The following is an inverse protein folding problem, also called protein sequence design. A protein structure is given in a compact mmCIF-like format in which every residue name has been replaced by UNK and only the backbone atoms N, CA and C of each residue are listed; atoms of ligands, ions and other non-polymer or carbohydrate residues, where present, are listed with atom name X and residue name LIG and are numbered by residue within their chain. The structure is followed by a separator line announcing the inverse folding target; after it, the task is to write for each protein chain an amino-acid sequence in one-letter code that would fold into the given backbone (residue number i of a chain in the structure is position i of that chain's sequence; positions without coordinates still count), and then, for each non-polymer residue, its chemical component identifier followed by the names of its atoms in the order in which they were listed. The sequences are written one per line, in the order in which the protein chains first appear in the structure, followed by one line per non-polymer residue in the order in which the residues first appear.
data_IF_867332894168
#
_entry.id   IF_867332894168
#
_cell.length_a   1.000
_cell.length_b   1.000
_cell.length_c   1.000
_cell.angle_alpha   90.00
_cell.angle_beta   90.00
_cell.angle_gamma   90.00
#
_symmetry.space_group_name_H-M   'P 1'
#
loop_
_entity.id
_entity.type
_entity.pdbx_description
1 polymer ?
#
# COMPACT_ATOMS: atom_id res chain seq x y z
N UNK A 1 19.95 0.05 -0.76
CA UNK A 1 18.56 0.93 -0.40
C UNK A 1 17.84 0.69 0.73
N UNK A 2 17.83 1.51 1.64
CA UNK A 2 16.93 1.08 2.67
C UNK A 2 15.36 1.85 2.82
N UNK A 3 14.73 1.13 3.59
CA UNK A 3 13.16 1.84 3.09
C UNK A 3 12.56 1.97 4.89
N UNK A 4 12.57 3.47 5.12
CA UNK A 4 12.28 3.69 7.12
C UNK A 4 10.75 3.40 7.00
N UNK A 5 10.76 2.58 8.19
CA UNK A 5 9.32 2.07 7.90
C UNK A 5 8.93 2.51 9.35
N UNK A 6 7.59 3.31 9.54
CA UNK A 6 7.51 3.73 10.72
C UNK A 6 6.64 2.53 11.69
N UNK A 7 7.00 2.55 13.09
CA UNK A 7 6.79 1.90 14.00
C UNK A 7 5.31 1.62 13.85
N UNK A 8 4.53 0.78 14.46
CA UNK A 8 3.15 0.71 14.69
C UNK A 8 2.64 1.09 15.56
N UNK A 9 2.20 2.38 16.15
CA UNK A 9 0.95 2.32 17.10
C UNK A 9 -0.48 2.15 17.05
N UNK A 10 -0.41 1.85 18.21
CA UNK A 10 -2.50 1.27 17.98
C UNK A 10 -3.20 2.46 18.49
N UNK A 11 -2.51 3.52 18.66
CA UNK A 11 -3.41 5.02 19.14
C UNK A 11 -3.46 5.59 17.86
N UNK A 12 -2.08 5.09 16.65
CA UNK A 12 -2.67 6.17 15.71
C UNK A 12 -2.81 4.74 14.31
N UNK A 13 -2.73 3.89 14.50
CA UNK A 13 -2.98 2.96 13.43
C UNK A 13 -1.80 3.08 12.45
N UNK A 14 -1.87 2.59 11.38
CA UNK A 14 -1.04 1.87 9.96
C UNK A 14 -0.69 3.81 9.80
N UNK A 15 0.40 3.66 9.18
CA UNK A 15 0.96 5.02 8.78
C UNK A 15 1.51 4.60 7.13
N UNK A 16 0.91 5.42 6.56
CA UNK A 16 0.99 5.38 5.09
C UNK A 16 2.27 6.25 4.44
N UNK A 17 3.13 5.67 4.39
CA UNK A 17 4.63 6.97 3.56
C UNK A 17 4.61 6.58 2.39
N UNK A 18 3.96 7.93 1.59
CA UNK A 18 4.23 8.05 0.15
C UNK A 18 5.34 9.20 -0.18
N UNK A 19 6.36 8.04 -1.28
CA UNK A 19 7.67 8.97 -2.12
C UNK A 19 6.92 9.85 -2.75
N UNK A 20 7.41 11.00 -2.84
CA UNK A 20 7.05 11.74 -3.75
C UNK A 20 7.00 11.83 -5.03
N UNK A 21 5.73 11.92 -5.81
CA UNK A 21 6.09 12.06 -7.28
C UNK A 21 5.69 10.57 -7.44
N UNK A 22 5.25 9.84 -6.54
CA UNK A 22 4.84 8.19 -6.62
C UNK A 22 3.39 7.87 -8.03
N UNK A 23 3.56 7.29 -8.62
CA UNK A 23 2.48 6.58 -9.50
C UNK A 23 2.13 5.51 -9.62
N UNK A 24 0.83 5.11 -9.52
CA UNK A 24 -0.03 3.75 -8.84
C UNK A 24 -1.09 3.18 -9.53
N UNK A 25 -1.18 2.64 -10.65
CA UNK A 25 -1.94 1.74 -11.46
C UNK A 25 -2.82 0.96 -11.25
N UNK A 26 -3.99 0.29 -10.86
CA UNK A 26 -4.31 -0.77 -10.61
C UNK A 26 -5.10 -1.60 -12.04
N UNK A 27 -5.06 -2.86 -12.61
CA UNK A 27 -6.08 -3.23 -13.37
C UNK A 27 -5.73 -5.05 -13.08
N UNK A 28 -7.64 -5.05 -13.52
CA UNK A 28 -7.56 -6.44 -13.23
C UNK A 28 -8.12 -6.90 -14.34
N UNK A 29 -7.54 -8.05 -15.30
CA UNK A 29 -8.34 -8.68 -16.31
C UNK A 29 -8.23 -10.38 -15.95
N UNK A 30 -8.98 -10.44 -16.43
CA UNK A 30 -9.48 -12.13 -16.06
C UNK A 30 -9.24 -12.72 -14.33
N UNK A 31 -8.17 -13.29 -14.43
CA UNK A 31 -7.78 -13.85 -12.85
C UNK A 31 -6.58 -12.99 -12.58
N UNK A 32 -6.17 -12.45 -12.94
CA UNK A 32 -4.96 -11.45 -12.70
C UNK A 32 -5.39 -10.23 -12.51
N UNK A 33 -4.60 -9.40 -11.28
CA UNK A 33 -4.19 -8.45 -10.90
C UNK A 33 -3.44 -7.70 -10.97
N UNK A 34 -3.00 -6.94 -12.11
CA UNK A 34 -1.89 -6.05 -12.23
C UNK A 34 -1.55 -4.64 -11.63
N UNK A 35 -0.52 -4.37 -10.66
CA UNK A 35 -0.19 -3.35 -10.00
C UNK A 35 1.25 -2.86 -11.16
N UNK A 36 0.79 -1.88 -11.51
CA UNK A 36 2.08 -1.04 -12.68
C UNK A 36 2.17 0.07 -11.50
N UNK A 37 3.63 0.62 -11.37
CA UNK A 37 4.19 1.68 -10.63
C UNK A 37 5.04 2.08 -10.91
N UNK A 38 5.66 3.45 -10.87
CA UNK A 38 6.46 3.65 -10.96
C UNK A 38 7.80 3.37 -9.88
N UNK A 39 9.01 4.02 -9.73
CA UNK A 39 10.31 3.27 -8.96
C UNK A 39 9.39 3.76 -6.98
N UNK A 40 9.09 5.48 -7.31
CA UNK A 40 8.68 5.97 -6.03
C UNK A 40 7.14 5.07 -5.70
N UNK A 41 6.07 5.06 -6.11
CA UNK A 41 4.96 4.21 -6.02
C UNK A 41 5.50 2.76 -5.63
N UNK A 42 6.64 2.01 -6.48
CA UNK A 42 6.86 0.84 -5.12
C UNK A 42 7.61 1.01 -4.49
N UNK A 43 8.13 1.94 -4.13
CA UNK A 43 9.07 2.28 -2.81
C UNK A 43 8.07 2.40 -1.91
N UNK A 44 6.57 2.94 -2.08
CA UNK A 44 5.84 3.37 -1.40
C UNK A 44 4.96 2.26 -0.84
N UNK A 45 4.32 1.02 -1.49
CA UNK A 45 4.10 0.34 -1.72
C UNK A 45 4.55 -0.43 -0.75
N UNK A 46 5.85 -1.16 -0.90
CA UNK A 46 7.07 -1.91 -0.49
C UNK A 46 6.74 -1.38 1.26
N UNK A 47 7.06 0.16 1.41
CA UNK A 47 6.42 0.57 2.88
C UNK A 47 5.74 0.14 3.46
N UNK A 48 4.33 0.19 2.72
CA UNK A 48 2.89 -0.25 3.12
C UNK A 48 3.29 -1.02 3.83
N UNK A 49 3.62 -2.26 2.77
CA UNK A 49 3.22 -3.74 3.25
C UNK A 49 4.54 -4.11 4.25
N UNK A 50 5.79 -3.75 4.79
CA UNK A 50 6.27 -3.69 5.65
C UNK A 50 5.34 -2.95 6.95
N UNK A 51 4.59 -2.08 6.50
CA UNK A 51 4.36 -1.38 8.09
C UNK A 51 3.08 -2.62 8.28
N UNK A 52 2.57 -3.07 7.82
CA UNK A 52 1.20 -3.59 7.76
C UNK A 52 1.65 -4.85 8.35
N UNK A 53 3.27 -5.84 7.69
CA UNK A 53 3.46 -6.94 8.25
C UNK A 53 4.33 -6.84 9.84
N UNK A 54 4.42 -5.73 10.44
CA UNK A 54 4.80 -5.69 11.67
C UNK A 54 4.31 -6.48 12.44
N UNK A 55 5.14 -6.92 13.53
CA UNK A 55 4.56 -8.05 14.64
C UNK A 55 3.41 -7.93 15.48
N UNK A 56 3.45 -6.31 16.02
CA UNK A 56 2.47 -5.57 16.74
C UNK A 56 0.96 -5.36 15.44
N UNK A 57 0.62 -4.88 14.71
CA UNK A 57 -0.10 -5.09 13.83
C UNK A 57 -1.04 -6.42 14.22
N UNK A 58 -2.17 -5.99 14.41
CA UNK A 58 -3.08 -7.28 14.53
C UNK A 58 -3.73 -7.69 13.43
N UNK A 59 -3.87 -9.10 13.19
CA UNK A 59 -4.93 -9.58 11.95
C UNK A 59 -6.63 -9.60 11.84
N UNK A 60 -6.60 -8.78 10.50
CA UNK A 60 -7.58 -8.19 9.76
C UNK A 60 -7.97 -6.64 9.49
N UNK A 61 -6.19 -6.51 10.14
CA UNK A 61 -5.58 -5.01 9.66
C UNK A 61 -5.34 -4.81 8.06
N UNK A 62 -5.84 -4.15 7.64
CA UNK A 62 -5.91 -3.93 6.15
C UNK A 62 -5.82 -2.59 5.40
N UNK A 63 -5.23 -2.21 4.74
CA UNK A 63 -4.99 -1.12 3.71
C UNK A 63 -5.71 -1.43 2.41
N UNK A 64 -6.88 -0.36 2.06
CA UNK A 64 -7.49 0.09 0.99
C UNK A 64 -7.07 0.91 0.38
N UNK A 65 -6.89 0.52 -1.32
CA UNK A 65 -6.07 1.70 -1.77
C UNK A 65 -7.30 1.90 -2.99
N UNK A 66 -7.73 2.95 -3.45
CA UNK A 66 -8.82 3.31 -4.50
C UNK A 66 -8.29 4.76 -5.46
N UNK A 67 -8.95 4.96 -6.60
CA UNK A 67 -8.64 6.01 -7.74
C UNK A 67 -8.82 7.54 -6.64
N UNK A 68 -9.57 7.77 -5.88
CA UNK A 68 -9.96 8.82 -5.00
C UNK A 68 -9.20 9.03 -4.10
N UNK A 69 -8.46 8.25 -3.32
CA UNK A 69 -7.05 8.38 -2.41
C UNK A 69 -5.60 8.10 -2.74
N UNK A 70 -5.49 7.01 -3.59
CA UNK A 70 -4.12 7.02 -3.82
C UNK A 70 -3.42 6.22 -5.21
N UNK A 71 -4.45 6.01 -6.06
CA UNK A 71 -4.52 5.24 -7.01
C UNK A 71 -4.84 6.13 -8.46
N UNK A 72 -3.97 6.20 -9.81
CA UNK A 72 -4.42 6.53 -10.75
C UNK A 72 -6.00 6.40 -11.14
N UNK A 73 -6.20 7.30 -12.07
CA UNK A 73 -7.65 7.38 -12.62
C UNK A 73 -7.94 5.75 -13.07
N UNK A 74 -9.30 5.65 -12.90
CA UNK A 74 -9.31 4.32 -13.78
C UNK A 74 -8.92 2.87 -13.02
N UNK A 75 -7.97 2.87 -12.14
CA UNK A 75 -7.90 1.77 -11.23
C UNK A 75 -8.65 1.33 -10.77
N UNK A 76 -8.85 -0.26 -10.67
CA UNK A 76 -9.43 -1.04 -9.41
C UNK A 76 -9.19 -0.91 -8.63
N UNK A 77 -9.87 -0.64 -7.46
CA UNK A 77 -9.83 -0.87 -5.84
C UNK A 77 -9.22 -1.92 -5.37
N UNK A 78 -8.18 -1.91 -4.56
CA UNK A 78 -7.72 -3.20 -3.78
C UNK A 78 -7.66 -2.92 -2.35
N UNK A 79 -7.52 -4.15 -1.88
CA UNK A 79 -7.58 -4.19 0.08
C UNK A 79 -6.25 -5.28 0.19
N UNK A 80 -5.50 -4.89 0.84
CA UNK A 80 -4.53 -5.69 1.37
C UNK A 80 -4.12 -6.00 2.96
N UNK A 81 -4.71 -6.96 3.34
CA UNK A 81 -4.85 -7.84 4.37
C UNK A 81 -3.70 -8.50 5.28
N UNK A 82 -3.73 -7.82 6.43
CA UNK A 82 -2.79 -8.86 6.91
C UNK A 82 -3.51 -10.07 7.94
N UNK A 83 -3.24 -11.42 7.77
CA UNK A 83 -3.65 -12.67 8.40
C UNK A 83 -2.99 -13.33 9.33
#
# INVERSE_FOLDING_TARGET
MEIDVPKYDRNIGLQLCWHPGYSIKVSSDNSEVTISANREGLLSMANHLLNLAQADVPPGTHIHLDEYNSLEDGSQSIIIEKV
#
